data_IF_347725798145
#
_entry.id   IF_347725798145
#
_cell.length_a   1.000
_cell.length_b   1.000
_cell.length_c   1.000
_cell.angle_alpha   90.00
_cell.angle_beta   90.00
_cell.angle_gamma   90.00
#
_symmetry.space_group_name_H-M   'P 1'
#
loop_
_entity.id
_entity.type
_entity.pdbx_description
1 polymer ?
#
# COMPACT_ATOMS: atom_id res chain seq x y z
N UNK A 1 -4.98 -52.09 30.70
CA UNK A 1 -5.31 -52.19 29.36
C UNK A 1 -4.13 -51.08 29.46
N UNK A 2 -2.47 -50.87 28.68
CA UNK A 2 -1.51 -50.35 28.32
C UNK A 2 -2.00 -49.30 27.53
N UNK A 3 -0.84 -48.40 26.83
CA UNK A 3 -1.16 -46.93 25.92
C UNK A 3 0.66 -46.77 25.73
N UNK A 4 0.46 -46.15 24.36
CA UNK A 4 1.53 -45.54 23.86
C UNK A 4 1.80 -44.15 24.51
N UNK A 5 3.32 -44.12 24.39
CA UNK A 5 3.64 -42.72 25.50
C UNK A 5 3.46 -41.12 24.71
N UNK A 6 2.99 -41.66 23.10
CA UNK A 6 2.85 -40.00 22.24
C UNK A 6 1.25 -39.69 22.23
N UNK A 7 0.94 -41.19 21.69
CA UNK A 7 -0.80 -41.04 21.02
C UNK A 7 -1.64 -41.45 21.83
N UNK A 8 -1.35 -42.35 23.11
CA UNK A 8 -2.28 -42.98 23.85
C UNK A 8 -2.80 -44.37 23.64
N UNK A 9 -2.17 -44.62 21.92
CA UNK A 9 -2.73 -46.03 21.54
C UNK A 9 -2.58 -47.59 22.80
N UNK A 10 -3.94 -47.86 22.94
CA UNK A 10 -4.45 -49.18 23.39
C UNK A 10 -3.25 -50.08 22.83
N UNK A 11 -3.27 -51.15 24.09
CA UNK A 11 -2.62 -52.45 23.18
C UNK A 11 -2.24 -53.78 24.35
N UNK A 12 -2.23 -54.44 24.66
CA UNK A 12 -2.17 -55.93 24.95
C UNK A 12 -1.06 -55.91 25.70
N UNK A 13 -1.47 -56.42 26.86
CA UNK A 13 -0.30 -57.01 27.99
C UNK A 13 -0.28 -58.30 28.21
N UNK A 14 0.21 -58.77 29.06
CA UNK A 14 0.75 -60.36 28.96
C UNK A 14 -0.50 -60.65 30.25
N UNK A 15 -1.25 -59.54 31.19
CA UNK A 15 -2.25 -59.86 31.93
C UNK A 15 -3.54 -59.69 31.63
N UNK A 16 -3.83 -58.93 30.37
CA UNK A 16 -5.05 -59.82 29.47
C UNK A 16 -5.46 -60.51 29.49
N UNK A 17 -7.11 -60.67 29.62
CA UNK A 17 -7.87 -61.97 29.79
C UNK A 17 -8.30 -63.00 27.78
N UNK A 18 -7.09 -64.00 27.58
CA UNK A 18 -7.68 -64.65 26.58
C UNK A 18 -9.25 -64.25 25.60
N UNK A 19 -10.08 -64.35 27.05
CA UNK A 19 -11.40 -64.09 26.45
C UNK A 19 -12.18 -62.77 25.77
N UNK A 20 -11.33 -62.30 26.24
CA UNK A 20 -11.40 -60.48 25.77
C UNK A 20 -10.94 -60.34 24.64
N UNK A 21 -9.68 -61.35 24.02
CA UNK A 21 -8.82 -60.82 22.82
C UNK A 21 -9.70 -60.21 21.85
N UNK A 22 -11.26 -61.17 21.12
CA UNK A 22 -12.03 -60.28 20.12
C UNK A 22 -12.84 -58.78 20.34
N UNK A 23 -12.92 -58.68 21.28
CA UNK A 23 -13.21 -57.19 21.50
C UNK A 23 -11.69 -56.14 21.63
N UNK A 24 -10.67 -56.64 22.16
CA UNK A 24 -9.89 -55.80 22.24
C UNK A 24 -9.33 -55.46 20.59
N UNK A 25 -9.07 -56.70 19.86
CA UNK A 25 -9.05 -56.63 18.36
C UNK A 25 -9.83 -55.98 17.56
N UNK A 26 -11.14 -55.78 18.13
CA UNK A 26 -11.88 -55.19 17.51
C UNK A 26 -11.79 -53.14 17.73
N UNK A 27 -11.77 -53.29 18.86
CA UNK A 27 -11.72 -51.81 19.15
C UNK A 27 -10.23 -51.10 18.83
N UNK A 28 -8.95 -52.13 18.49
CA UNK A 28 -7.99 -51.98 17.90
C UNK A 28 -8.02 -51.49 16.32
N UNK A 29 -8.80 -52.40 15.46
CA UNK A 29 -8.57 -52.20 14.32
C UNK A 29 -9.12 -51.25 14.12
N UNK A 30 -10.98 -51.01 14.80
CA UNK A 30 -11.75 -49.44 14.45
C UNK A 30 -10.91 -48.19 14.97
N UNK A 31 -10.05 -48.27 15.80
CA UNK A 31 -8.97 -46.86 16.26
C UNK A 31 -8.33 -46.81 14.93
N UNK A 32 -7.63 -48.08 14.50
CA UNK A 32 -6.49 -47.86 13.23
C UNK A 32 -7.07 -47.00 12.38
N UNK A 33 -8.60 -47.68 11.47
CA UNK A 33 -9.47 -47.11 11.04
C UNK A 33 -10.03 -46.01 10.94
N UNK A 34 -10.15 -45.23 12.01
CA UNK A 34 -10.31 -43.54 12.31
C UNK A 34 -9.42 -43.25 12.46
N UNK A 35 -8.28 -43.25 12.21
CA UNK A 35 -6.86 -42.69 12.69
C UNK A 35 -6.69 -42.52 11.06
N UNK A 36 -6.38 -43.83 9.98
CA UNK A 36 -6.10 -43.58 8.93
C UNK A 36 -7.30 -42.69 8.22
N UNK A 37 -8.85 -42.80 8.36
CA UNK A 37 -9.69 -41.75 8.01
C UNK A 37 -9.26 -40.27 8.09
N UNK A 38 -8.81 -40.03 9.19
CA UNK A 38 -8.31 -38.50 9.34
C UNK A 38 -7.13 -37.90 8.70
N UNK A 39 -5.97 -39.04 8.51
CA UNK A 39 -5.19 -39.16 7.70
C UNK A 39 -5.61 -38.81 6.29
N UNK A 40 -6.23 -38.96 5.73
CA UNK A 40 -6.74 -39.56 4.58
C UNK A 40 -7.54 -37.74 4.16
N UNK A 41 -8.43 -37.69 4.92
CA UNK A 41 -9.28 -36.40 5.32
C UNK A 41 -8.03 -35.25 5.65
N UNK A 42 -6.91 -35.51 5.33
CA UNK A 42 -5.74 -34.43 5.61
C UNK A 42 -5.64 -34.19 4.17
N UNK A 43 -6.10 -35.20 2.97
CA UNK A 43 -5.67 -34.53 1.90
C UNK A 43 -6.66 -34.23 0.96
N UNK A 44 -7.84 -34.80 1.77
CA UNK A 44 -9.36 -33.55 1.21
C UNK A 44 -9.59 -32.23 1.02
N UNK A 45 -10.10 -31.45 0.47
CA UNK A 45 -10.24 -30.19 0.25
C UNK A 45 -10.58 -29.81 2.05
N UNK A 46 -10.92 -30.67 2.97
CA UNK A 46 -11.60 -30.01 4.64
C UNK A 46 -9.94 -30.19 4.80
N UNK A 47 -9.03 -30.56 4.75
CA UNK A 47 -8.21 -30.90 5.69
C UNK A 47 -7.16 -29.53 4.80
N UNK A 48 -7.25 -28.21 4.17
CA UNK A 48 -6.65 -27.42 3.66
C UNK A 48 -5.40 -27.11 3.25
N UNK A 49 -4.79 -28.31 2.76
CA UNK A 49 -3.31 -28.02 2.61
C UNK A 49 -3.36 -27.08 1.27
N UNK A 50 -2.38 -25.86 1.33
CA UNK A 50 -1.97 -25.27 -0.34
C UNK A 50 -1.67 -26.14 -1.71
N UNK A 51 -2.96 -25.48 -2.19
CA UNK A 51 -2.61 -26.56 -3.56
C UNK A 51 -1.35 -26.10 -4.17
N UNK A 52 -0.19 -27.14 -4.84
CA UNK A 52 0.54 -26.51 -5.26
C UNK A 52 0.82 -27.15 -6.89
N UNK A 53 1.15 -26.35 -7.64
CA UNK A 53 1.03 -26.89 -9.28
C UNK A 53 2.32 -26.04 -9.81
N UNK A 54 3.05 -26.98 -11.00
CA UNK A 54 4.46 -26.34 -11.60
C UNK A 54 3.45 -25.20 -12.30
N UNK A 55 2.66 -24.93 -13.47
CA UNK A 55 1.74 -23.62 -14.04
C UNK A 55 0.43 -23.66 -13.72
N UNK A 56 0.07 -22.49 -13.92
CA UNK A 56 -1.25 -21.87 -13.57
C UNK A 56 -1.97 -22.57 -14.28
N UNK A 57 -2.12 -23.71 -15.52
CA UNK A 57 -2.96 -24.10 -16.10
C UNK A 57 -3.42 -25.21 -15.49
N UNK A 58 -2.37 -25.75 -14.96
CA UNK A 58 -2.47 -27.03 -14.02
C UNK A 58 -2.81 -26.48 -12.93
N UNK A 59 -2.56 -25.14 -11.80
CA UNK A 59 -3.50 -25.07 -10.74
C UNK A 59 -4.93 -24.78 -11.10
N UNK A 60 -5.23 -24.19 -12.40
CA UNK A 60 -6.62 -23.70 -12.64
C UNK A 60 -7.61 -25.09 -12.50
N UNK A 61 -7.12 -26.39 -13.34
CA UNK A 61 -7.53 -27.73 -13.24
C UNK A 61 -7.52 -28.38 -11.72
N UNK A 62 -7.25 -27.14 -10.63
CA UNK A 62 -7.65 -27.90 -8.99
C UNK A 62 -8.68 -27.47 -8.40
N UNK A 63 -9.80 -27.70 -8.33
CA UNK A 63 -10.36 -27.36 -7.51
C UNK A 63 -10.80 -27.43 -5.98
N UNK A 64 -10.32 -26.15 -5.67
CA UNK A 64 -9.96 -25.16 -4.11
C UNK A 64 -11.44 -25.28 -3.16
N UNK A 65 -11.11 -25.01 -1.85
CA UNK A 65 -11.85 -24.33 -0.85
C UNK A 65 -11.85 -23.05 -1.27
N UNK A 66 -12.87 -22.82 -0.50
CA UNK A 66 -13.05 -21.06 -0.82
C UNK A 66 -11.95 -20.41 0.00
N UNK A 67 -10.69 -19.28 0.11
CA UNK A 67 -10.10 -18.92 0.66
C UNK A 67 -8.91 -20.04 1.42
N UNK A 68 -8.72 -20.99 0.37
CA UNK A 68 -7.52 -21.97 0.18
C UNK A 68 -6.46 -21.42 -0.53
N UNK A 69 -5.12 -21.70 0.14
CA UNK A 69 -4.22 -21.00 -0.56
C UNK A 69 -3.56 -21.80 -2.16
N UNK A 70 -3.11 -21.30 -2.77
CA UNK A 70 -2.46 -22.21 -3.63
C UNK A 70 -0.79 -21.14 -4.22
N UNK A 71 0.01 -22.25 -4.90
CA UNK A 71 1.07 -21.41 -5.42
C UNK A 71 1.77 -22.36 -6.87
N UNK A 72 2.11 -21.28 -7.77
CA UNK A 72 2.12 -21.79 -9.01
C UNK A 72 4.25 -21.73 -8.91
N UNK A 73 4.75 -22.99 -9.26
CA UNK A 73 6.30 -22.37 -9.08
C UNK A 73 7.28 -22.40 -10.08
N UNK A 74 6.83 -23.08 -11.56
CA UNK A 74 7.31 -23.21 -12.89
C UNK A 74 6.74 -22.73 -13.56
N UNK A 75 5.63 -21.70 -13.87
CA UNK A 75 4.91 -21.23 -15.42
C UNK A 75 6.31 -20.59 -15.86
N UNK A 76 6.11 -20.98 -17.64
CA UNK A 76 6.92 -20.14 -18.23
C UNK A 76 6.56 -18.98 -18.34
N UNK A 77 5.43 -18.09 -18.19
CA UNK A 77 4.92 -16.72 -17.75
C UNK A 77 5.61 -16.67 -16.71
N UNK A 78 6.52 -15.85 -16.27
CA UNK A 78 7.49 -15.21 -15.15
C UNK A 78 6.07 -14.86 -14.26
N UNK A 79 5.48 -13.76 -14.48
CA UNK A 79 3.85 -13.47 -13.63
C UNK A 79 3.10 -14.80 -13.15
N UNK A 80 2.94 -15.30 -14.17
CA UNK A 80 2.13 -16.48 -13.11
C UNK A 80 2.17 -17.23 -12.10
N UNK A 81 3.69 -17.07 -11.82
CA UNK A 81 4.48 -17.46 -10.30
C UNK A 81 4.17 -16.85 -9.30
N UNK A 82 3.93 -17.83 -8.42
CA UNK A 82 3.95 -17.28 -6.91
C UNK A 82 2.42 -17.79 -6.11
N UNK A 83 1.91 -16.52 -5.10
CA UNK A 83 1.05 -17.32 -3.97
C UNK A 83 -0.59 -16.70 -5.13
N UNK A 84 -1.75 -17.78 -4.45
CA UNK A 84 -2.65 -17.75 -5.12
C UNK A 84 -3.80 -17.94 -4.58
N UNK A 85 -5.32 -17.17 -4.07
CA UNK A 85 -6.55 -18.00 -3.31
C UNK A 85 -7.29 -18.39 -4.32
N UNK A 86 -8.34 -19.60 -3.46
CA UNK A 86 -9.29 -19.67 -4.67
C UNK A 86 -10.90 -18.80 -3.75
N UNK A 87 -11.41 -18.43 -4.72
CA UNK A 87 -12.46 -17.47 -4.36
C UNK A 87 -13.42 -18.04 -3.84
N UNK A 88 -13.59 -19.21 -4.76
CA UNK A 88 -15.13 -19.99 -4.40
C UNK A 88 -15.47 -20.25 -5.87
N UNK A 89 -14.69 -20.16 -6.83
CA UNK A 89 -15.06 -20.11 -8.16
C UNK A 89 -13.72 -20.45 -9.38
N UNK A 90 -12.44 -19.60 -9.06
CA UNK A 90 -11.19 -19.97 -9.48
C UNK A 90 -10.44 -19.42 -8.62
N UNK A 91 -8.96 -19.76 -9.24
CA UNK A 91 -7.48 -19.16 -8.18
C UNK A 91 -7.10 -17.87 -8.57
N UNK A 92 -7.45 -17.02 -7.96
CA UNK A 92 -7.05 -15.72 -8.27
C UNK A 92 -6.04 -15.63 -7.71
N UNK A 93 -4.43 -14.53 -8.17
CA UNK A 93 -3.13 -14.27 -7.28
C UNK A 93 -3.26 -13.62 -6.26
N UNK A 94 -2.82 -13.33 -5.38
CA UNK A 94 -2.95 -12.64 -3.47
C UNK A 94 -2.62 -11.17 -4.24
N UNK A 95 -1.44 -11.02 -4.97
CA UNK A 95 -0.92 -10.17 -5.71
C UNK A 95 -0.17 -9.76 -6.78
N UNK A 96 -0.56 -9.51 -7.91
CA UNK A 96 0.11 -9.03 -9.08
C UNK A 96 1.60 -7.95 -8.96
N UNK A 97 2.16 -7.99 -9.91
CA UNK A 97 3.08 -6.54 -10.07
C UNK A 97 2.19 -6.06 -10.49
N UNK A 98 1.71 -5.74 -11.45
CA UNK A 98 0.64 -5.17 -12.32
C UNK A 98 0.03 -4.41 -11.12
N UNK A 99 -0.57 -4.60 -10.36
CA UNK A 99 -1.63 -4.54 -8.97
C UNK A 99 -0.33 -3.45 -8.35
N UNK A 100 0.72 -3.90 -7.59
CA UNK A 100 1.40 -3.35 -6.88
C UNK A 100 1.91 -1.81 -7.78
N UNK A 101 2.24 -2.03 -9.15
CA UNK A 101 2.70 -1.24 -9.71
C UNK A 101 1.44 -0.25 -10.15
N UNK A 102 0.37 -0.81 -10.17
CA UNK A 102 -0.68 0.81 -10.17
C UNK A 102 -1.41 1.32 -9.13
N UNK A 103 -0.99 0.31 -8.09
CA UNK A 103 -1.21 0.98 -6.32
C UNK A 103 -0.08 2.13 -6.13
N UNK A 104 1.15 2.36 -6.70
CA UNK A 104 2.35 2.83 -6.71
C UNK A 104 2.20 4.07 -7.71
N UNK A 105 1.71 4.04 -8.88
CA UNK A 105 1.20 5.11 -9.73
C UNK A 105 0.21 5.73 -8.97
N UNK A 106 -0.99 5.58 -8.11
CA UNK A 106 -2.14 6.32 -7.78
C UNK A 106 -1.47 6.93 -7.26
N UNK A 107 -0.27 6.55 -5.77
CA UNK A 107 0.04 7.30 -4.42
C UNK A 107 1.01 8.05 -4.95
N UNK A 108 2.12 8.06 -6.27
CA UNK A 108 2.58 8.92 -6.94
C UNK A 108 2.14 10.24 -7.77
N UNK A 109 0.96 10.10 -7.97
CA UNK A 109 0.39 10.76 -8.94
C UNK A 109 -1.00 11.49 -7.65
N UNK A 110 -1.17 11.38 -6.32
CA UNK A 110 -1.73 12.13 -5.47
C UNK A 110 -3.45 11.76 -5.89
N UNK A 111 -3.83 10.46 -6.05
CA UNK A 111 -4.91 10.43 -6.25
C UNK A 111 -5.33 10.30 -4.07
N UNK A 112 -6.27 11.02 -4.05
CA UNK A 112 -6.71 10.53 -2.56
C UNK A 112 -5.61 11.18 -1.22
N UNK A 113 -5.09 12.23 -1.62
CA UNK A 113 -4.37 12.99 -0.69
C UNK A 113 -4.02 14.27 -1.22
N UNK A 114 -4.02 15.24 -0.63
CA UNK A 114 -3.34 16.75 -1.05
C UNK A 114 -1.95 16.55 -1.52
N UNK A 115 -1.47 17.53 -2.52
CA UNK A 115 -0.40 17.34 -2.78
C UNK A 115 0.26 18.70 -2.48
N UNK A 116 1.76 18.46 -1.65
CA UNK A 116 2.20 20.02 -1.28
C UNK A 116 3.48 20.23 -1.79
N UNK A 117 3.53 20.91 -2.21
CA UNK A 117 5.02 21.26 -2.79
C UNK A 117 5.26 22.92 -2.35
N UNK A 118 7.06 22.67 -1.56
CA UNK A 118 7.12 24.32 -0.61
C UNK A 118 8.67 24.15 -1.04
N UNK A 119 9.21 25.28 -1.17
CA UNK A 119 10.69 25.67 -1.02
C UNK A 119 11.01 27.35 -0.97
N UNK A 120 12.26 27.61 -0.70
CA UNK A 120 12.68 28.68 -0.62
C UNK A 120 12.78 29.46 -1.78
N UNK A 121 12.58 30.69 -1.97
CA UNK A 121 12.69 31.79 -2.72
C UNK A 121 13.57 33.01 -3.10
N UNK A 122 14.47 33.44 -3.83
CA UNK A 122 15.13 34.36 -3.51
C UNK A 122 15.32 35.47 -5.10
N UNK A 123 14.85 36.33 -4.73
CA UNK A 123 14.28 37.16 -5.98
C UNK A 123 14.46 38.57 -6.13
N UNK A 124 14.60 39.43 -7.01
CA UNK A 124 13.99 40.72 -6.86
C UNK A 124 12.74 40.88 -7.95
N UNK A 125 11.94 41.97 -7.69
CA UNK A 125 10.81 41.99 -7.93
C UNK A 125 11.01 43.05 -8.93
N UNK A 126 10.02 43.17 -10.24
CA UNK A 126 9.53 43.63 -11.27
C UNK A 126 9.81 45.06 -10.93
N UNK A 127 9.58 46.06 -11.84
CA UNK A 127 9.95 47.32 -11.64
C UNK A 127 8.04 47.84 -11.19
N UNK A 128 6.92 47.26 -10.92
CA UNK A 128 5.56 46.98 -10.17
C UNK A 128 5.45 46.54 -8.99
N UNK A 129 6.58 45.76 -8.72
CA UNK A 129 6.71 44.89 -7.18
C UNK A 129 6.48 43.76 -7.29
N UNK A 130 5.98 42.87 -8.61
CA UNK A 130 5.44 41.51 -9.12
C UNK A 130 6.83 40.64 -8.85
N UNK A 131 6.42 39.42 -9.04
CA UNK A 131 7.48 38.12 -9.01
C UNK A 131 6.46 36.86 -8.86
N UNK A 132 7.36 35.89 -9.76
CA UNK A 132 6.78 34.66 -10.26
C UNK A 132 7.95 33.23 -9.72
N UNK A 133 6.82 32.59 -9.13
CA UNK A 133 7.19 31.17 -8.77
C UNK A 133 7.00 30.03 -9.88
N UNK A 134 8.04 29.36 -9.71
CA UNK A 134 8.02 28.72 -10.98
C UNK A 134 7.39 27.00 -10.53
N UNK A 135 5.80 26.87 -10.08
CA UNK A 135 5.58 25.63 -10.26
C UNK A 135 4.51 25.20 -10.51
N UNK A 136 4.33 23.47 -11.24
CA UNK A 136 3.22 22.95 -11.90
C UNK A 136 2.91 21.77 -11.13
N UNK A 137 2.48 21.44 -11.56
CA UNK A 137 1.57 19.55 -11.45
C UNK A 137 1.89 18.79 -12.60
N UNK A 138 2.06 17.70 -12.38
CA UNK A 138 2.49 16.70 -13.93
C UNK A 138 0.48 16.47 -14.55
N UNK A 139 -0.25 17.04 -13.90
CA UNK A 139 -1.71 16.85 -15.01
C UNK A 139 -2.19 18.23 -15.37
N UNK A 140 -1.19 19.54 -15.15
CA UNK A 140 -1.24 20.67 -15.61
C UNK A 140 -2.15 21.84 -15.10
N UNK A 141 -2.59 21.18 -14.23
CA UNK A 141 -3.94 21.85 -12.95
C UNK A 141 -3.49 23.13 -12.37
N UNK A 142 -3.76 24.15 -11.76
CA UNK A 142 -3.25 25.33 -11.11
C UNK A 142 -3.23 24.96 -9.04
N UNK A 143 -2.71 24.80 -8.82
CA UNK A 143 -2.63 25.16 -7.26
C UNK A 143 -3.82 25.31 -7.06
N UNK A 144 -4.92 25.11 -5.69
CA UNK A 144 -5.63 24.84 -5.09
C UNK A 144 -5.30 26.14 -3.87
N UNK A 145 -4.41 25.80 -3.47
CA UNK A 145 -4.15 26.74 -2.18
C UNK A 145 -2.82 27.07 -2.48
N UNK A 146 -2.46 28.86 -2.53
CA UNK A 146 -1.22 28.95 -2.28
C UNK A 146 -0.40 30.21 -1.86
N UNK A 147 0.82 30.39 -1.18
CA UNK A 147 1.10 31.49 -0.06
C UNK A 147 2.60 31.56 -0.27
N UNK A 148 2.88 32.67 -0.21
CA UNK A 148 4.07 33.18 -0.19
C UNK A 148 4.47 33.96 1.46
N UNK A 149 5.49 33.63 1.83
CA UNK A 149 6.25 34.31 3.30
C UNK A 149 7.23 34.74 3.18
N UNK A 150 7.32 36.12 3.21
CA UNK A 150 8.87 36.76 3.12
C UNK A 150 9.39 36.63 4.49
N UNK A 151 10.49 35.71 4.35
CA UNK A 151 11.73 35.35 5.09
C UNK A 151 12.16 36.31 6.06
N UNK A 152 12.75 35.43 7.04
CA UNK A 152 13.94 36.50 8.43
C UNK A 152 15.39 36.73 6.86
N UNK A 153 15.56 38.03 6.66
CA UNK A 153 16.85 38.68 6.10
C UNK A 153 17.93 37.64 6.78
N UNK A 154 18.97 37.94 6.10
CA UNK A 154 20.05 37.17 7.26
C UNK A 154 20.20 38.53 8.33
N UNK A 155 21.17 37.98 9.58
CA UNK A 155 21.11 38.46 10.41
C UNK A 155 21.58 40.53 10.28
N UNK A 156 21.10 41.06 10.82
CA UNK A 156 21.31 42.83 10.51
C UNK A 156 20.64 43.18 9.27
N UNK A 157 19.37 42.38 8.52
CA UNK A 157 18.37 43.27 8.27
C UNK A 157 16.87 43.56 9.04
N UNK A 158 16.83 44.96 8.92
CA UNK A 158 15.67 45.06 9.75
C UNK A 158 14.30 45.13 9.35
N UNK A 159 12.98 44.10 8.86
CA UNK A 159 12.05 44.54 8.42
C UNK A 159 10.99 45.37 8.92
N UNK A 160 12.07 46.55 8.98
CA UNK A 160 11.27 48.04 8.99
C UNK A 160 9.67 48.37 8.59
N UNK A 161 9.78 48.17 7.14
CA UNK A 161 9.10 48.04 6.13
C UNK A 161 7.54 47.41 5.77
N UNK A 162 7.69 46.28 6.72
CA UNK A 162 5.95 45.37 6.97
C UNK A 162 6.07 44.79 5.70
N UNK A 163 6.76 44.32 4.62
CA UNK A 163 5.98 43.50 3.70
C UNK A 163 4.96 42.57 3.90
N UNK A 164 3.84 42.95 2.74
CA UNK A 164 2.59 42.31 2.48
C UNK A 164 2.67 41.47 1.41
N UNK A 165 2.42 40.51 1.08
CA UNK A 165 2.39 39.62 0.13
C UNK A 165 1.12 39.45 -0.50
N UNK A 166 1.13 40.02 -1.75
CA UNK A 166 -0.44 39.84 -2.24
C UNK A 166 -0.37 39.08 -3.56
N UNK A 167 -1.65 37.73 -3.30
CA UNK A 167 -1.84 36.94 -3.95
C UNK A 167 -2.24 38.15 -5.71
N UNK A 168 -1.42 38.07 -6.62
CA UNK A 168 -1.79 39.02 -7.81
C UNK A 168 -2.11 38.12 -9.17
N UNK A 169 -2.38 36.86 -8.46
CA UNK A 169 -3.06 35.54 -9.79
C UNK A 169 -2.28 34.42 -10.29
N UNK A 170 -2.71 33.69 -10.78
CA UNK A 170 -2.56 32.24 -11.00
C UNK A 170 -2.71 32.11 -13.17
N UNK A 171 -2.39 32.93 -13.71
CA UNK A 171 -2.95 32.51 -15.00
C UNK A 171 -2.16 31.93 -15.86
N UNK A 172 -1.73 31.19 -15.28
CA UNK A 172 -0.41 30.13 -15.45
C UNK A 172 -0.58 28.66 -14.84
N UNK A 173 -0.28 27.59 -15.50
CA UNK A 173 -0.76 26.03 -14.69
C UNK A 173 0.60 25.93 -14.35
N UNK A 174 1.78 26.53 -14.65
CA UNK A 174 3.39 26.29 -14.19
C UNK A 174 3.92 27.39 -13.06
N UNK A 175 3.13 28.34 -13.06
CA UNK A 175 3.43 29.69 -12.33
C UNK A 175 2.24 30.49 -10.98
N UNK A 176 2.88 30.91 -10.09
CA UNK A 176 2.29 31.63 -9.22
C UNK A 176 2.70 32.96 -9.19
N UNK A 177 1.93 34.02 -9.41
CA UNK A 177 2.12 35.62 -9.13
C UNK A 177 2.04 36.26 -8.07
N UNK A 178 2.89 36.88 -7.31
CA UNK A 178 2.41 37.42 -5.95
C UNK A 178 3.32 39.15 -6.17
N UNK A 179 2.67 40.33 -5.34
CA UNK A 179 2.65 41.56 -5.60
C UNK A 179 3.31 41.75 -4.11
N UNK A 180 4.30 42.52 -4.10
CA UNK A 180 4.66 43.43 -2.53
C UNK A 180 3.59 44.68 -2.35
N UNK A 181 3.18 44.95 -0.94
CA UNK A 181 2.71 46.09 -0.23
C UNK A 181 3.57 46.41 0.61
N UNK A 182 4.05 47.59 0.71
CA UNK A 182 4.75 48.02 2.24
C UNK A 182 3.60 48.64 2.75
N UNK A 183 3.51 47.86 4.48
CA UNK A 183 2.68 48.28 4.96
C UNK A 183 2.93 49.65 6.11
N UNK A 184 4.74 49.50 6.26
CA UNK A 184 4.55 50.86 6.51
C UNK A 184 4.74 52.43 5.64
N UNK A 185 4.81 51.98 4.51
CA UNK A 185 4.58 53.13 3.27
C UNK A 185 3.46 52.97 2.94
N UNK A 186 2.65 52.45 3.43
CA UNK A 186 0.82 52.07 2.44
C UNK A 186 1.19 52.41 1.48
N UNK A 187 1.89 51.62 0.18
CA UNK A 187 2.03 51.77 -1.00
C UNK A 187 2.15 50.23 -1.35
N UNK A 188 2.32 50.00 -2.90
CA UNK A 188 2.49 48.87 -3.88
C UNK A 188 4.15 49.18 -3.68
N UNK A 189 5.17 48.05 -3.71
CA UNK A 189 6.42 48.35 -3.96
C UNK A 189 7.13 48.27 -5.15
N UNK A 190 8.28 48.79 -5.41
CA UNK A 190 8.71 48.92 -6.61
C UNK A 190 9.66 47.70 -6.56
N UNK A 191 11.21 47.94 -7.20
CA UNK A 191 12.10 46.95 -7.34
C UNK A 191 12.68 46.49 -6.19
N UNK A 192 12.95 45.31 -5.51
CA UNK A 192 13.41 45.23 -4.02
C UNK A 192 13.79 43.93 -4.45
N UNK A 193 15.28 43.74 -3.54
CA UNK A 193 15.19 42.03 -3.25
C UNK A 193 14.94 41.35 -2.33
N UNK A 194 14.18 40.27 -2.31
CA UNK A 194 13.63 39.53 -1.24
C UNK A 194 14.21 38.16 -0.82
N UNK A 195 13.92 37.57 0.11
CA UNK A 195 14.10 36.15 0.07
C UNK A 195 12.84 35.43 0.97
N UNK A 196 12.79 34.28 0.72
CA UNK A 196 11.12 34.02 1.39
C UNK A 196 11.27 32.35 1.19
N UNK A 197 9.74 31.76 1.29
CA UNK A 197 9.48 30.29 0.99
C UNK A 197 7.56 30.54 0.30
N UNK A 198 7.62 29.58 0.21
CA UNK A 198 6.84 29.52 -0.94
C UNK A 198 6.22 27.91 -0.28
N UNK A 199 4.54 27.88 -0.55
CA UNK A 199 3.91 26.65 -0.64
C UNK A 199 2.59 26.72 -1.39
N UNK A 200 2.25 25.45 -2.42
CA UNK A 200 1.65 25.04 -2.65
C UNK A 200 1.11 24.08 -3.18
N UNK A 201 -0.56 24.24 -3.33
CA UNK A 201 -1.18 23.01 -2.38
C UNK A 201 -2.19 22.45 -3.90
N UNK A 202 -2.51 21.38 -3.77
CA UNK A 202 -3.04 20.72 -5.25
C UNK A 202 -4.09 19.83 -4.13
N UNK A 203 -5.79 20.14 -4.26
CA UNK A 203 -6.47 18.88 -3.36
C UNK A 203 -6.15 17.53 -4.77
N UNK A 204 -6.70 16.55 -3.35
CA UNK A 204 -6.66 15.19 -4.00
C UNK A 204 -7.61 14.59 -4.93
N UNK A 205 -7.20 14.15 -6.33
CA UNK A 205 -8.28 13.66 -7.36
C UNK A 205 -8.83 12.30 -6.52
N UNK A 206 -9.90 12.47 -7.07
CA UNK A 206 -11.02 11.60 -6.96
C UNK A 206 -10.55 10.12 -6.99
N UNK A 207 -10.23 9.22 -5.95
CA UNK A 207 -10.35 7.85 -6.52
C UNK A 207 -11.59 7.34 -7.08
N UNK A 208 -11.25 7.21 -8.41
CA UNK A 208 -11.88 6.50 -9.52
C UNK A 208 -12.40 5.15 -9.09
#
# INVERSE_FOLDING_TARGET
>A
MKTTPIYGIPYLDGSDLVSGAPEQFSKMANGVETALTEVDNRNTPDGVKPAIATTLETLAGITGVTGQTGYVTADETESNNGPYFWNGTAWLPYATRAMLDALRNQLTQGYGLPIVKAGGHTVTTDADGTFLIKVGFPDGRKPDYYAYMVGPFVANYQDEDGYIVHNWGTSQTDSIRFRLYSAKYQRWVGRVAIFGYWVAVWNALPIS
#
